data_IF_936947582206
#
_entry.id   IF_936947582206
#
_cell.length_a   1.000
_cell.length_b   1.000
_cell.length_c   1.000
_cell.angle_alpha   90.00
_cell.angle_beta   90.00
_cell.angle_gamma   90.00
#
_symmetry.space_group_name_H-M   'P 1'
#
loop_
_entity.id
_entity.type
_entity.pdbx_description
1 polymer ?
#
# COMPACT_ATOMS: atom_id res chain seq x y z
N UNK A 1 -33.93 11.72 -26.27
CA UNK A 1 -32.45 12.45 -26.90
C UNK A 1 -31.91 13.08 -25.76
N UNK A 2 -31.92 13.52 -25.42
CA UNK A 2 -30.88 14.43 -24.94
C UNK A 2 -30.61 13.58 -23.86
N UNK A 3 -31.56 12.74 -23.17
CA UNK A 3 -30.95 12.31 -21.56
C UNK A 3 -29.61 10.92 -22.12
N UNK A 4 -29.88 10.68 -23.14
CA UNK A 4 -28.85 9.66 -23.65
C UNK A 4 -27.83 9.85 -23.89
N UNK A 5 -27.59 10.89 -24.44
CA UNK A 5 -26.48 11.69 -25.03
C UNK A 5 -25.59 12.36 -23.61
N UNK A 6 -26.19 12.50 -22.64
CA UNK A 6 -25.53 12.96 -20.88
C UNK A 6 -25.13 11.29 -20.65
N UNK A 7 -25.57 10.61 -20.68
CA UNK A 7 -25.64 9.20 -20.35
C UNK A 7 -24.28 8.68 -20.95
N UNK A 8 -23.69 8.79 -21.93
CA UNK A 8 -23.00 8.37 -22.96
C UNK A 8 -21.81 9.89 -22.69
N UNK A 9 -21.79 10.55 -22.57
CA UNK A 9 -20.61 11.79 -22.40
C UNK A 9 -20.61 11.28 -20.97
N UNK A 10 -21.31 10.87 -20.05
CA UNK A 10 -20.41 10.59 -18.72
C UNK A 10 -20.00 9.42 -18.89
N UNK A 11 -19.87 8.11 -19.41
CA UNK A 11 -19.32 7.13 -19.87
C UNK A 11 -18.20 7.01 -20.64
N UNK A 12 -17.97 8.02 -21.41
CA UNK A 12 -17.01 8.61 -22.17
C UNK A 12 -15.77 9.42 -21.05
N UNK A 13 -16.23 9.89 -20.47
CA UNK A 13 -15.49 10.53 -19.52
C UNK A 13 -14.80 9.92 -18.38
N UNK A 14 -15.39 8.84 -17.76
CA UNK A 14 -15.23 8.14 -17.04
C UNK A 14 -13.85 6.75 -17.62
N UNK A 15 -14.67 6.48 -18.91
CA UNK A 15 -13.39 5.63 -19.30
C UNK A 15 -12.16 6.58 -19.92
N UNK A 16 -12.28 7.84 -19.95
CA UNK A 16 -11.24 9.15 -20.63
C UNK A 16 -10.60 9.16 -19.03
N UNK A 17 -10.74 9.05 -18.01
CA UNK A 17 -10.09 9.45 -16.70
C UNK A 17 -9.44 8.04 -16.21
N UNK A 18 -9.91 6.98 -16.65
CA UNK A 18 -9.53 5.51 -16.48
C UNK A 18 -8.19 5.30 -17.38
N UNK A 19 -8.28 5.55 -18.68
CA UNK A 19 -6.90 5.91 -19.82
C UNK A 19 -5.91 6.68 -19.06
N UNK A 20 -6.36 7.70 -18.51
CA UNK A 20 -5.20 8.65 -17.75
C UNK A 20 -4.14 8.26 -16.65
N UNK A 21 -4.61 7.32 -16.03
CA UNK A 21 -4.23 6.58 -14.77
C UNK A 21 -3.28 5.66 -15.13
N UNK A 22 -3.37 5.12 -16.78
CA UNK A 22 -2.33 4.59 -17.33
C UNK A 22 -0.77 4.73 -17.59
N UNK A 23 -0.74 5.87 -18.20
CA UNK A 23 0.20 7.05 -18.58
C UNK A 23 1.44 7.41 -17.45
N UNK A 24 1.54 6.88 -16.02
CA UNK A 24 2.15 6.92 -15.07
C UNK A 24 3.26 5.40 -15.11
N UNK A 25 3.67 5.29 -16.78
CA UNK A 25 4.55 3.19 -16.98
C UNK A 25 5.90 3.49 -17.58
N UNK A 26 6.89 4.57 -17.98
CA UNK A 26 7.97 4.66 -18.91
C UNK A 26 8.86 5.78 -17.94
N UNK A 27 9.46 4.81 -16.82
CA UNK A 27 10.86 4.62 -16.93
C UNK A 27 11.56 5.26 -18.57
N UNK A 28 11.77 6.48 -18.45
CA UNK A 28 12.85 7.24 -19.40
C UNK A 28 13.77 6.87 -18.44
N UNK A 29 14.78 6.17 -19.29
CA UNK A 29 16.25 6.82 -18.68
C UNK A 29 16.93 7.84 -19.30
N UNK A 30 16.39 8.85 -18.22
CA UNK A 30 16.50 10.10 -18.19
C UNK A 30 18.04 10.02 -17.50
N UNK A 31 19.06 10.27 -18.26
CA UNK A 31 20.54 10.05 -18.13
C UNK A 31 20.98 10.95 -16.81
N UNK A 32 21.14 10.27 -15.60
CA UNK A 32 21.56 11.26 -14.48
C UNK A 32 22.64 12.10 -15.01
N UNK A 33 22.18 13.68 -14.69
CA UNK A 33 23.40 14.53 -15.06
C UNK A 33 24.12 14.78 -14.68
N UNK A 34 24.71 13.55 -13.67
CA UNK A 34 26.23 13.23 -12.88
C UNK A 34 26.99 12.20 -14.25
N UNK A 35 28.39 13.28 -13.85
CA UNK A 35 29.73 12.64 -14.23
C UNK A 35 29.34 11.04 -14.53
N UNK A 36 29.97 10.25 -15.86
CA UNK A 36 29.91 8.60 -15.59
C UNK A 36 30.90 8.24 -14.49
N UNK A 37 31.73 8.75 -14.28
CA UNK A 37 33.05 8.15 -13.24
C UNK A 37 32.01 8.10 -11.75
N UNK A 38 31.42 9.59 -11.40
CA UNK A 38 30.72 10.07 -10.32
C UNK A 38 29.30 8.82 -10.03
N UNK A 39 29.08 8.36 -10.80
CA UNK A 39 27.53 7.49 -11.52
C UNK A 39 28.11 6.08 -10.82
N UNK A 40 29.39 5.21 -11.62
CA UNK A 40 29.52 4.07 -11.28
C UNK A 40 30.31 3.63 -9.79
N UNK A 41 30.95 4.75 -9.17
CA UNK A 41 31.57 5.13 -7.84
C UNK A 41 30.39 5.02 -6.75
N UNK A 42 29.11 5.56 -6.92
CA UNK A 42 27.94 5.63 -6.20
C UNK A 42 27.65 4.47 -6.54
N UNK A 43 27.14 3.55 -7.59
CA UNK A 43 26.93 2.38 -7.47
C UNK A 43 27.53 1.34 -7.01
N UNK A 44 28.96 1.31 -6.94
CA UNK A 44 30.09 0.55 -5.86
C UNK A 44 29.93 0.61 -4.76
N UNK A 45 29.79 1.94 -4.31
CA UNK A 45 29.83 2.53 -2.78
C UNK A 45 28.07 1.39 -2.16
N UNK A 46 27.17 1.75 -2.83
CA UNK A 46 26.09 1.15 -3.00
C UNK A 46 26.04 -0.55 -2.29
N UNK A 47 26.67 -0.85 -3.28
CA UNK A 47 27.25 -2.32 -3.23
C UNK A 47 27.87 -2.83 -2.33
N UNK A 48 29.06 -2.03 -2.01
CA UNK A 48 29.80 -2.31 -0.61
C UNK A 48 28.92 -2.25 0.49
N UNK A 49 27.93 -1.04 0.73
CA UNK A 49 27.42 -1.31 1.99
C UNK A 49 26.20 -1.72 1.96
N UNK A 50 25.83 -2.38 0.80
CA UNK A 50 24.63 -3.74 1.04
C UNK A 50 25.53 -4.88 1.51
N UNK A 51 27.07 -4.80 0.61
CA UNK A 51 27.39 -6.17 1.23
C UNK A 51 27.70 -6.51 2.80
N UNK A 52 28.42 -4.98 3.08
CA UNK A 52 28.64 -4.72 4.73
C UNK A 52 27.26 -4.94 5.24
N UNK A 53 26.11 -4.68 5.58
CA UNK A 53 24.71 -4.76 6.05
C UNK A 53 24.39 -6.32 6.39
N UNK A 54 24.48 -6.71 4.73
CA UNK A 54 24.26 -8.17 5.33
C UNK A 54 25.15 -9.27 5.70
N UNK A 55 26.48 -8.84 5.87
CA UNK A 55 27.17 -9.50 6.83
C UNK A 55 27.55 -9.76 8.25
N UNK A 56 26.61 -8.64 8.30
CA UNK A 56 26.34 -8.86 10.01
C UNK A 56 25.34 -9.32 10.57
N UNK A 57 25.69 -10.15 11.39
CA UNK A 57 24.77 -11.00 12.12
C UNK A 57 23.60 -10.50 12.59
N UNK A 58 22.21 -11.56 12.76
CA UNK A 58 20.68 -11.06 13.03
C UNK A 58 21.00 -10.08 14.40
N UNK A 59 21.77 -11.16 15.08
CA UNK A 59 21.58 -10.86 16.73
C UNK A 59 22.27 -9.34 17.38
N UNK A 60 23.41 -8.95 16.06
CA UNK A 60 23.31 -7.26 16.42
C UNK A 60 22.71 -6.54 15.45
N UNK A 61 21.69 -6.85 14.98
CA UNK A 61 21.25 -5.83 13.46
C UNK A 61 20.12 -5.00 14.69
N UNK A 62 20.03 -5.29 15.57
CA UNK A 62 18.71 -4.94 16.21
C UNK A 62 20.08 -3.15 17.34
N UNK A 63 20.92 -3.60 17.51
CA UNK A 63 22.00 -2.96 18.34
C UNK A 63 22.50 -2.08 17.18
N UNK A 64 22.48 -1.81 15.79
CA UNK A 64 22.85 -1.77 15.22
C UNK A 64 21.87 -0.13 14.38
N UNK A 65 21.04 -0.76 14.42
CA UNK A 65 19.54 -0.08 14.60
C UNK A 65 19.31 1.56 15.35
N UNK A 66 19.38 0.88 16.89
CA UNK A 66 19.31 1.75 17.56
C UNK A 66 20.55 2.52 17.89
N UNK A 67 22.03 2.26 17.59
CA UNK A 67 22.79 3.29 17.20
C UNK A 67 22.64 4.16 16.27
N UNK A 68 22.04 4.00 15.21
CA UNK A 68 21.45 4.62 13.78
C UNK A 68 20.90 5.16 14.24
N UNK A 69 19.55 5.24 15.17
CA UNK A 69 18.53 5.82 15.70
C UNK A 69 19.36 7.14 16.57
N UNK A 70 20.04 6.42 17.77
CA UNK A 70 20.90 7.48 18.63
C UNK A 70 21.79 8.63 17.66
N UNK A 71 22.39 8.16 16.45
CA UNK A 71 23.38 9.34 15.99
C UNK A 71 22.42 9.81 14.90
N UNK A 72 21.12 9.72 14.75
CA UNK A 72 20.34 11.00 13.99
C UNK A 72 19.91 10.22 12.62
N UNK A 73 20.45 9.06 12.31
CA UNK A 73 20.66 8.19 10.52
C UNK A 73 19.64 7.44 10.77
N UNK A 74 18.36 8.26 11.22
CA UNK A 74 16.79 7.56 11.08
C UNK A 74 16.60 6.91 9.76
N UNK A 75 17.38 7.51 8.43
CA UNK A 75 16.71 6.72 7.31
C UNK A 75 17.54 5.36 7.26
N UNK A 76 19.03 5.50 7.50
CA UNK A 76 19.74 4.05 7.74
C UNK A 76 18.90 2.80 8.89
N UNK A 77 18.49 3.77 9.91
CA UNK A 77 18.23 2.44 10.92
C UNK A 77 16.28 2.01 10.44
N UNK A 78 15.71 3.07 9.47
CA UNK A 78 14.56 2.29 9.33
C UNK A 78 15.00 0.97 7.85
N UNK A 79 15.91 1.66 7.41
CA UNK A 79 16.27 0.34 6.14
C UNK A 79 16.48 -0.71 6.81
N UNK A 80 17.63 -0.88 7.59
CA UNK A 80 17.97 -1.72 8.67
C UNK A 80 16.99 -2.64 9.03
N UNK A 81 16.11 -1.95 9.59
CA UNK A 81 14.54 -2.71 10.10
C UNK A 81 13.76 -2.96 9.50
N UNK A 82 13.74 -2.69 8.19
CA UNK A 82 12.82 -3.56 6.85
C UNK A 82 13.84 -4.51 6.58
N UNK A 83 15.21 -4.85 6.24
CA UNK A 83 15.83 -5.75 5.87
C UNK A 83 15.60 -6.76 7.11
N UNK A 84 15.74 -6.41 8.36
CA UNK A 84 15.80 -7.71 9.01
C UNK A 84 14.04 -7.65 9.12
N UNK A 85 13.12 -7.21 8.93
CA UNK A 85 11.56 -8.11 8.78
C UNK A 85 11.80 -8.51 7.37
N UNK A 86 12.48 -8.50 6.45
CA UNK A 86 12.30 -9.15 5.16
C UNK A 86 13.49 -10.36 4.95
N UNK A 87 14.38 -11.02 6.17
CA UNK A 87 15.26 -11.52 6.27
C UNK A 87 14.74 -12.97 5.67
N UNK A 88 13.48 -13.36 6.48
CA UNK A 88 13.20 -14.71 6.13
C UNK A 88 12.46 -14.47 5.03
N UNK A 89 12.05 -14.10 4.21
CA UNK A 89 11.72 -14.03 2.78
C UNK A 89 12.65 -13.73 1.92
N UNK A 90 13.83 -13.19 1.80
CA UNK A 90 14.72 -13.02 1.13
C UNK A 90 15.52 -13.94 1.35
N UNK A 91 15.84 -14.53 2.30
CA UNK A 91 16.98 -15.98 2.36
C UNK A 91 18.07 -15.16 2.50
N UNK A 92 19.35 -16.01 2.11
CA UNK A 92 20.12 -15.82 2.14
C UNK A 92 21.24 -14.45 1.00
N UNK A 93 21.87 -13.47 0.85
CA UNK A 93 22.49 -12.93 0.06
C UNK A 93 23.59 -13.71 -0.80
N UNK A 94 22.82 -13.23 -2.35
CA UNK A 94 23.48 -14.27 -3.58
C UNK A 94 24.62 -13.33 -4.39
N UNK A 95 24.02 -12.13 -4.76
CA UNK A 95 25.13 -11.42 -5.66
C UNK A 95 24.13 -10.29 -5.80
N UNK A 96 24.94 -9.33 -6.53
CA UNK A 96 24.27 -7.82 -7.05
C UNK A 96 24.39 -7.76 -8.56
N UNK A 97 23.63 -7.40 -8.99
CA UNK A 97 23.12 -6.89 -10.31
C UNK A 97 23.52 -5.51 -10.81
N UNK A 98 22.97 -5.48 -11.89
CA UNK A 98 22.83 -3.97 -12.24
C UNK A 98 22.49 -2.76 -11.62
N UNK A 99 23.33 -1.69 -11.38
CA UNK A 99 22.98 -0.29 -10.99
C UNK A 99 22.00 0.68 -11.99
N UNK A 100 21.15 1.37 -10.92
CA UNK A 100 21.46 2.87 -11.46
C UNK A 100 21.00 3.97 -10.65
N UNK A 101 21.62 5.10 -11.20
CA UNK A 101 21.98 5.95 -10.47
C UNK A 101 20.53 6.67 -11.30
N UNK A 102 19.36 8.12 -10.47
CA UNK A 102 19.27 9.19 -10.72
C UNK A 102 18.92 9.95 -9.76
N UNK A 103 19.03 10.71 -10.61
CA UNK A 103 18.43 12.51 -10.26
C UNK A 103 17.34 12.57 -9.85
N UNK A 104 17.32 13.14 -8.52
CA UNK A 104 15.63 13.44 -8.32
C UNK A 104 16.02 15.04 -6.89
N UNK A 105 15.01 15.76 -6.50
CA UNK A 105 15.06 16.98 -6.30
C UNK A 105 16.04 17.43 -5.36
N UNK A 106 15.77 16.46 -4.17
CA UNK A 106 16.84 16.38 -3.48
C UNK A 106 18.52 16.06 -3.26
N UNK A 107 19.03 15.20 -4.38
CA UNK A 107 19.83 14.22 -4.66
C UNK A 107 19.91 13.30 -5.51
N UNK A 108 20.43 12.23 -5.09
CA UNK A 108 20.43 11.16 -6.09
C UNK A 108 19.62 9.89 -5.21
N UNK A 109 19.10 9.20 -6.21
CA UNK A 109 18.36 7.95 -5.84
C UNK A 109 19.59 6.81 -6.35
N UNK A 110 19.77 5.85 -5.97
CA UNK A 110 20.96 4.67 -6.60
C UNK A 110 20.08 3.93 -6.17
N UNK A 111 19.61 2.62 -7.28
CA UNK A 111 18.56 0.96 -7.01
C UNK A 111 20.15 0.37 -7.85
N UNK A 112 20.00 -0.76 -7.00
CA UNK A 112 21.02 -1.85 -7.23
C UNK A 112 20.07 -2.92 -7.22
N UNK A 113 19.71 -3.84 -8.44
CA UNK A 113 19.32 -4.82 -8.15
C UNK A 113 19.97 -5.80 -7.59
N UNK A 114 19.70 -6.52 -6.89
CA UNK A 114 19.65 -7.99 -6.02
C UNK A 114 19.27 -8.74 -5.81
N UNK A 115 20.09 -10.28 -5.91
CA UNK A 115 19.55 -11.24 -5.99
C UNK A 115 20.09 -12.19 -4.54
N UNK A 116 18.82 -12.58 -3.72
CA UNK A 116 19.08 -13.44 -2.40
C UNK A 116 18.68 -14.92 -3.22
N UNK A 117 18.68 -16.02 -1.92
CA UNK A 117 18.36 -17.15 -2.23
C UNK A 117 17.12 -17.49 -2.79
N UNK A 118 15.99 -16.60 -2.13
CA UNK A 118 14.58 -17.49 -2.29
C UNK A 118 14.17 -16.39 -3.18
N UNK A 119 14.65 -14.89 -3.46
CA UNK A 119 13.31 -14.13 -4.23
C UNK A 119 14.90 -12.90 -4.98
N UNK A 120 14.67 -11.78 -5.86
CA UNK A 120 15.27 -10.85 -6.60
C UNK A 120 14.81 -9.92 -5.18
N UNK A 121 15.67 -8.86 -5.15
CA UNK A 121 15.32 -7.95 -4.49
C UNK A 121 15.80 -6.15 -4.89
N UNK A 122 15.62 -5.31 -5.20
CA UNK A 122 15.15 -3.86 -5.28
C UNK A 122 16.21 -3.18 -4.35
N UNK A 123 17.57 -3.16 -4.21
CA UNK A 123 18.31 -2.32 -3.21
C UNK A 123 18.38 -0.64 -3.03
N UNK A 124 17.48 0.27 -2.58
CA UNK A 124 17.91 1.41 -3.04
C UNK A 124 18.08 2.40 -1.86
N UNK A 125 19.42 3.36 -2.62
CA UNK A 125 19.18 4.19 -1.02
C UNK A 125 19.57 5.67 -1.65
N UNK A 126 18.78 6.57 -1.38
CA UNK A 126 18.82 8.15 -1.50
C UNK A 126 20.04 8.97 -0.90
N UNK A 127 20.46 9.94 -1.36
CA UNK A 127 21.71 10.30 -0.97
C UNK A 127 21.41 11.89 -1.52
N UNK A 128 22.04 12.63 -0.47
CA UNK A 128 21.94 14.44 -0.42
C UNK A 128 22.70 14.68 -1.21
N UNK A 129 22.31 16.18 -2.24
CA UNK A 129 23.19 16.54 -3.40
C UNK A 129 24.62 16.37 -3.31
N UNK A 130 24.77 16.96 -1.60
CA UNK A 130 26.43 17.02 -1.58
C UNK A 130 27.31 15.65 -1.14
N UNK A 131 26.53 14.80 -1.33
CA UNK A 131 26.78 13.05 -1.41
C UNK A 131 27.29 12.86 0.21
N UNK A 132 26.82 13.85 0.90
CA UNK A 132 27.54 13.77 2.95
C UNK A 132 26.01 12.43 3.21
N UNK A 133 25.72 12.20 3.20
CA UNK A 133 24.05 12.03 3.89
C UNK A 133 23.52 11.26 3.21
N UNK A 134 22.79 9.55 3.75
CA UNK A 134 21.59 8.85 3.53
C UNK A 134 20.34 9.40 3.94
N UNK A 135 19.55 9.55 3.28
CA UNK A 135 18.22 10.47 3.77
C UNK A 135 17.16 9.32 3.38
N UNK A 136 17.03 8.21 2.70
CA UNK A 136 16.44 7.08 2.27
C UNK A 136 17.03 5.50 2.06
N UNK A 137 16.40 4.49 2.54
CA UNK A 137 17.06 3.41 2.31
C UNK A 137 15.97 2.51 2.63
N UNK A 138 15.85 1.47 1.25
CA UNK A 138 14.95 0.87 0.97
C UNK A 138 15.07 -0.61 0.68
N UNK A 139 14.23 -1.51 0.73
CA UNK A 139 14.42 -2.59 0.23
C UNK A 139 12.92 -2.95 -0.60
N UNK A 140 13.32 -3.35 -1.99
CA UNK A 140 11.59 -3.89 -2.07
C UNK A 140 11.94 -5.08 -2.85
N UNK A 141 11.44 -6.16 -2.06
CA UNK A 141 11.43 -7.44 -2.66
C UNK A 141 10.16 -8.03 -4.15
N UNK A 142 11.07 -8.41 -5.08
CA UNK A 142 10.29 -8.96 -6.22
C UNK A 142 9.29 -10.12 -5.68
N UNK A 143 8.34 -9.82 -5.54
CA UNK A 143 7.08 -10.83 -5.79
C UNK A 143 6.82 -11.44 -7.70
N UNK A 144 6.01 -12.54 -7.33
CA UNK A 144 6.04 -13.23 -8.53
C UNK A 144 4.54 -12.56 -8.79
N UNK A 145 4.02 -12.57 -10.24
CA UNK A 145 2.83 -12.20 -10.45
C UNK A 145 1.37 -12.87 -9.51
N UNK A 146 1.52 -14.23 -9.20
CA UNK A 146 0.98 -14.78 -8.31
C UNK A 146 0.94 -14.51 -6.90
N UNK A 147 2.09 -13.87 -6.30
CA UNK A 147 1.82 -13.69 -4.77
C UNK A 147 1.03 -12.17 -4.80
N UNK A 148 1.36 -11.65 -5.52
CA UNK A 148 1.05 -10.14 -5.56
C UNK A 148 -0.85 -10.26 -5.89
N UNK A 149 -0.92 -11.11 -6.74
CA UNK A 149 -2.41 -11.02 -6.57
C UNK A 149 -3.19 -12.01 -5.89
N UNK A 150 -2.52 -13.04 -4.61
CA UNK A 150 -2.77 -13.47 -3.53
C UNK A 150 -2.72 -12.10 -2.73
N UNK A 151 -1.33 -11.26 -2.73
CA UNK A 151 -1.95 -10.31 -1.29
C UNK A 151 -2.96 -9.03 -1.79
N UNK A 152 -3.24 -8.72 -3.00
CA UNK A 152 -3.90 -8.21 -3.59
C UNK A 152 -5.77 -8.65 -3.32
N UNK A 153 -6.01 -9.53 -3.56
CA UNK A 153 -7.14 -10.89 -3.20
C UNK A 153 -7.14 -10.90 -1.95
N UNK A 154 -6.32 -10.91 -1.30
CA UNK A 154 -6.37 -10.68 1.10
C UNK A 154 -6.97 -9.40 0.89
N UNK A 155 -5.86 -8.47 0.24
CA UNK A 155 -6.31 -6.78 0.97
C UNK A 155 -7.76 -6.58 0.37
N UNK A 156 -8.12 -6.88 -0.71
CA UNK A 156 -9.58 -6.72 -0.80
C UNK A 156 -10.58 -7.88 -0.37
N UNK A 157 -10.58 -8.62 0.12
CA UNK A 157 -11.04 -9.47 1.01
C UNK A 157 -11.39 -9.02 2.09
N UNK A 158 -10.29 -8.27 2.60
CA UNK A 158 -10.11 -7.84 3.86
C UNK A 158 -10.56 -6.56 4.43
N UNK A 159 -11.07 -5.53 3.06
CA UNK A 159 -11.39 -4.10 2.68
C UNK A 159 -12.53 -4.68 2.58
N UNK A 160 -13.45 -5.71 1.87
CA UNK A 160 -14.74 -5.52 1.30
C UNK A 160 -15.46 -6.67 1.97
N UNK A 161 -14.57 -7.13 2.67
CA UNK A 161 -15.24 -7.95 3.85
C UNK A 161 -15.72 -7.62 5.15
N UNK A 162 -15.28 -6.45 5.57
CA UNK A 162 -15.38 -5.57 6.76
C UNK A 162 -16.60 -4.74 6.76
N UNK A 163 -16.93 -3.90 4.90
CA UNK A 163 -18.34 -3.47 4.83
C UNK A 163 -19.10 -4.31 4.79
N UNK A 164 -19.06 -5.67 4.03
CA UNK A 164 -20.02 -6.81 3.99
C UNK A 164 -20.46 -6.72 5.82
N UNK A 165 -19.53 -6.99 6.70
CA UNK A 165 -19.96 -7.57 8.19
C UNK A 165 -20.85 -6.46 8.44
N UNK A 166 -20.35 -5.28 8.48
CA UNK A 166 -20.82 -4.08 8.37
C UNK A 166 -22.28 -3.63 8.17
N UNK A 167 -22.32 -3.61 7.02
CA UNK A 167 -24.20 -4.02 6.14
C UNK A 167 -24.70 -5.12 6.53
N UNK A 168 -24.06 -6.33 7.05
CA UNK A 168 -25.57 -7.14 7.89
C UNK A 168 -25.57 -7.03 9.34
N UNK A 169 -24.34 -6.08 10.20
CA UNK A 169 -24.97 -6.40 11.26
C UNK A 169 -26.17 -4.94 11.05
N UNK A 170 -25.91 -4.03 10.67
CA UNK A 170 -26.89 -2.87 10.23
C UNK A 170 -28.19 -3.58 9.70
N UNK A 171 -28.22 -4.29 8.98
CA UNK A 171 -29.83 -5.29 8.42
C UNK A 171 -30.23 -5.95 9.67
N UNK A 172 -29.44 -6.49 10.39
CA UNK A 172 -29.79 -7.46 11.35
C UNK A 172 -30.21 -6.70 12.56
N UNK A 173 -29.85 -4.93 12.64
CA UNK A 173 -30.44 -4.45 14.11
C UNK A 173 -32.07 -3.84 13.30
N UNK A 174 -31.83 -3.47 11.89
CA UNK A 174 -33.26 -3.03 11.27
C UNK A 174 -34.13 -4.16 11.45
N UNK A 175 -33.87 -5.43 11.28
CA UNK A 175 -34.46 -6.64 11.48
C UNK A 175 -35.01 -6.88 13.24
N UNK A 176 -34.08 -6.21 14.24
CA UNK A 176 -34.47 -6.82 15.71
C UNK A 176 -35.81 -5.67 15.97
N UNK A 177 -35.21 -4.07 15.02
CA UNK A 177 -36.27 -2.95 15.49
C UNK A 177 -37.79 -4.06 14.78
N UNK A 178 -37.86 -4.22 13.63
CA UNK A 178 -38.87 -4.43 12.88
C UNK A 178 -39.50 -5.98 13.86
N UNK A 179 -39.11 -6.75 14.56
CA UNK A 179 -39.40 -7.66 14.82
C UNK A 179 -40.04 -7.33 16.45
N UNK A 180 -39.38 -6.30 17.22
CA UNK A 180 -40.04 -5.56 18.41
C UNK A 180 -41.34 -4.72 18.35
N UNK A 181 -41.17 -4.12 16.70
CA UNK A 181 -42.43 -3.43 16.40
C UNK A 181 -43.70 -4.29 16.44
N UNK A 182 -43.36 -5.44 16.05
CA UNK A 182 -44.56 -6.78 15.57
C UNK A 182 -45.37 -7.49 16.45
N UNK A 183 -44.48 -7.38 17.74
CA UNK A 183 -44.41 -7.48 18.98
C UNK A 183 -45.23 -7.02 19.67
N UNK A 184 -44.88 -5.40 19.74
CA UNK A 184 -46.05 -4.47 20.54
C UNK A 184 -47.02 -3.94 20.24
N UNK A 185 -46.98 -4.40 18.17
CA UNK A 185 -48.43 -4.26 18.00
C UNK A 185 -49.62 -5.71 18.40
N UNK A 186 -48.87 -6.26 18.66
CA UNK A 186 -49.86 -7.95 18.98
C UNK A 186 -50.37 -7.47 20.28
N UNK A 187 -49.29 -7.02 21.01
CA UNK A 187 -50.10 -6.69 22.47
C UNK A 187 -51.08 -5.72 22.63
N UNK A 188 -51.42 -4.39 21.39
CA UNK A 188 -52.15 -3.50 21.28
C UNK A 188 -53.62 -4.55 20.74
N UNK A 189 -54.17 -5.47 21.32
CA UNK A 189 -55.58 -5.72 20.92
C UNK A 189 -56.36 -4.58 20.17
N UNK A 190 -57.39 -4.51 19.35
CA UNK A 190 -58.04 -3.32 18.52
C UNK A 190 -59.75 -3.29 19.90
N UNK A 191 -59.14 -1.95 20.61
CA UNK A 191 -60.21 -1.38 21.14
C UNK A 191 -62.12 -1.60 20.06
N UNK A 192 -62.54 -2.05 21.20
CA UNK A 192 -64.06 -2.55 20.87
C UNK A 192 -64.77 -0.98 20.14
N UNK A 193 -64.97 -1.05 18.63
CA UNK A 193 -65.54 -0.34 18.37
C UNK A 193 -67.04 0.34 19.41
N UNK A 194 -66.96 1.45 19.54
CA UNK A 194 -68.20 2.54 20.39
C UNK A 194 -69.64 2.41 19.32
N UNK A 195 -70.50 1.76 20.02
CA UNK A 195 -71.92 1.79 19.32
C UNK A 195 -72.32 2.94 18.82
N UNK A 196 -72.51 3.02 16.69
CA UNK A 196 -72.90 4.09 16.31
C UNK A 196 -74.24 4.69 16.94
N UNK A 197 -74.27 6.45 17.31
CA UNK A 197 -75.44 6.61 17.62
C UNK A 197 -76.58 6.82 16.86
N UNK A 198 -77.88 6.70 16.88
CA UNK A 198 -79.19 6.87 15.73
C UNK A 198 -79.22 7.86 15.11
N UNK A 199 -79.80 8.01 14.29
CA UNK A 199 -79.88 9.05 13.53
C UNK A 199 -80.79 9.85 13.58
N UNK A 200 -81.39 11.30 13.65
CA UNK A 200 -82.51 11.72 14.21
C UNK A 200 -83.22 11.46 12.68
N UNK A 201 -84.94 10.88 13.15
CA UNK A 201 -85.61 11.45 12.09
C UNK A 201 -86.01 12.40 12.14
N UNK A 202 -86.56 12.68 10.63
CA UNK A 202 -87.71 13.86 9.76
C UNK A 202 -87.97 15.09 10.45
#
# INVERSE_FOLDING_TARGET
>A
MKQIKKQVLLVLCVVACLFSLTACGKTTDAGSGIDPMTEESLKQQTVTLLEQMVSIPADQMTTIVEQNRKAGSEAVAAGLETYVGLEDDLGAYVSSGAGTVKEIDDGYEVTVDTVFEKRACAFSITITEDMTSITGMSFAPVYSLGENMEKAALNTLMGMGTVFIVLIFISLLISCFKYISVFENKKKAPAPAAPAAPAPAA
#
